data_IF_145638729663
#
_entry.id   IF_145638729663
#
_cell.length_a   1.000
_cell.length_b   1.000
_cell.length_c   1.000
_cell.angle_alpha   90.00
_cell.angle_beta   90.00
_cell.angle_gamma   90.00
#
_symmetry.space_group_name_H-M   'P 1'
#
loop_
_entity.id
_entity.type
_entity.pdbx_description
1 polymer ?
#
# COMPACT_ATOMS: atom_id res chain seq x y z
N UNK A 1 15.40 -13.47 0.49
CA UNK A 1 13.73 -14.16 0.46
C UNK A 1 13.24 -13.50 -0.99
N UNK A 2 12.70 -14.74 -1.16
CA UNK A 2 11.78 -14.11 -2.74
C UNK A 2 10.33 -14.60 -2.30
N UNK A 3 9.47 -13.38 -3.06
CA UNK A 3 8.23 -13.53 -2.04
C UNK A 3 7.02 -12.89 -4.02
N UNK A 4 6.26 -14.49 -4.09
CA UNK A 4 5.32 -14.00 -5.34
C UNK A 4 4.01 -13.81 -4.57
N UNK A 5 2.95 -12.65 -4.90
CA UNK A 5 1.75 -12.10 -4.72
C UNK A 5 0.86 -12.38 -5.91
N UNK A 6 -0.58 -12.88 -5.63
CA UNK A 6 -0.99 -13.22 -6.81
C UNK A 6 -2.09 -11.82 -6.51
N UNK A 7 -2.38 -11.04 -7.01
CA UNK A 7 -3.71 -10.04 -7.06
C UNK A 7 -2.65 -8.21 -6.96
N UNK A 8 -2.56 -7.59 -7.06
CA UNK A 8 -1.73 -6.13 -7.28
C UNK A 8 -2.94 -5.03 -7.08
N UNK A 9 -4.18 -5.47 -6.86
CA UNK A 9 -5.39 -4.72 -6.09
C UNK A 9 -5.23 -4.12 -4.34
N UNK A 10 -6.12 -3.54 -3.88
CA UNK A 10 -5.76 -2.82 -2.93
C UNK A 10 -4.89 -3.63 -1.77
N UNK A 11 -5.63 -5.34 -1.58
CA UNK A 11 -4.82 -6.36 -0.52
C UNK A 11 -3.64 -6.25 -1.28
N UNK A 12 -3.05 -6.63 -2.56
CA UNK A 12 -2.44 -7.24 -2.92
C UNK A 12 -0.97 -6.02 -2.47
N UNK A 13 -1.04 -4.53 -2.59
CA UNK A 13 -0.16 -3.49 -2.57
C UNK A 13 0.01 -3.27 -1.14
N UNK A 14 -1.15 -3.36 -0.21
CA UNK A 14 -1.03 -3.63 1.39
C UNK A 14 -0.06 -4.29 1.77
N UNK A 15 -0.38 -5.37 1.24
CA UNK A 15 0.68 -6.76 1.81
C UNK A 15 2.21 -6.60 1.45
N UNK A 16 2.64 -5.80 0.41
CA UNK A 16 3.76 -5.90 -0.16
C UNK A 16 4.21 -4.88 0.40
N UNK A 17 3.87 -3.38 0.66
CA UNK A 17 3.99 -2.37 1.63
C UNK A 17 4.18 -2.76 3.12
N UNK A 18 3.63 -3.45 3.86
CA UNK A 18 3.91 -4.25 4.79
C UNK A 18 5.15 -5.09 5.05
N UNK A 19 5.40 -6.34 3.79
CA UNK A 19 6.16 -6.91 3.84
C UNK A 19 7.68 -6.15 3.40
N UNK A 20 7.76 -5.00 2.75
CA UNK A 20 8.35 -4.45 2.97
C UNK A 20 8.64 -3.64 4.07
N UNK A 21 7.87 -2.96 4.93
CA UNK A 21 8.42 -2.52 6.00
C UNK A 21 8.80 -3.34 6.94
N UNK A 22 8.02 -4.58 7.65
CA UNK A 22 8.96 -5.17 8.43
C UNK A 22 9.91 -5.73 7.72
N UNK A 23 10.28 -5.98 6.82
CA UNK A 23 11.74 -6.44 6.19
C UNK A 23 12.95 -5.50 6.72
N UNK A 24 12.48 -4.39 6.02
CA UNK A 24 13.52 -3.37 6.12
C UNK A 24 14.09 -2.82 7.75
N UNK A 25 13.25 -3.00 8.52
CA UNK A 25 13.62 -2.98 10.03
C UNK A 25 13.27 -4.00 10.92
N UNK A 26 13.64 -5.17 10.20
CA UNK A 26 14.06 -6.26 10.80
C UNK A 26 15.49 -6.60 10.71
N UNK A 27 16.50 -6.46 12.11
CA UNK A 27 17.57 -6.51 12.22
C UNK A 27 18.43 -7.65 11.81
N UNK A 28 17.66 -9.17 11.45
CA UNK A 28 18.23 -10.06 10.92
C UNK A 28 18.31 -10.62 9.84
N UNK A 29 17.92 -9.83 8.59
CA UNK A 29 17.71 -10.37 7.26
C UNK A 29 19.59 -10.09 6.42
N UNK A 30 19.70 -11.21 6.35
CA UNK A 30 21.00 -11.73 5.42
C UNK A 30 21.14 -11.24 4.19
N UNK A 31 19.64 -11.54 3.36
CA UNK A 31 19.41 -11.87 1.94
C UNK A 31 18.48 -10.42 1.35
N UNK A 32 18.53 -10.12 0.48
CA UNK A 32 17.59 -9.27 0.00
C UNK A 32 16.54 -9.39 -0.39
N UNK A 33 14.78 -9.01 -0.02
CA UNK A 33 13.91 -8.98 -0.60
C UNK A 33 13.65 -8.72 -1.52
N UNK A 34 12.72 -10.05 -2.48
CA UNK A 34 12.49 -9.23 -3.84
C UNK A 34 10.83 -9.98 -3.44
N UNK A 35 9.92 -8.70 -4.14
CA UNK A 35 8.65 -9.18 -4.47
C UNK A 35 8.61 -9.07 -5.68
N UNK A 36 7.81 -10.11 -6.24
CA UNK A 36 6.48 -9.62 -7.52
C UNK A 36 5.36 -10.33 -7.04
N UNK A 37 4.61 -9.31 -8.08
CA UNK A 37 3.57 -8.95 -8.04
C UNK A 37 2.47 -9.43 -9.50
N UNK A 38 1.75 -10.21 -9.49
CA UNK A 38 1.61 -10.56 -10.43
C UNK A 38 -0.65 -10.35 -10.59
N UNK A 39 -0.39 -9.58 -11.22
CA UNK A 39 -1.89 -9.12 -11.89
C UNK A 39 -2.38 -8.92 -13.27
N UNK A 40 -3.38 -9.57 -13.62
CA UNK A 40 -3.71 -9.30 -15.25
C UNK A 40 -4.03 -7.42 -15.30
N UNK A 41 -3.84 -6.66 -14.52
CA UNK A 41 -4.37 -5.05 -14.69
C UNK A 41 -3.68 -4.25 -13.74
N UNK A 42 -2.34 -5.12 -13.58
CA UNK A 42 -1.55 -4.02 -13.19
C UNK A 42 -1.52 -3.62 -11.35
N UNK A 43 -0.80 -2.35 -11.21
CA UNK A 43 -0.63 -1.86 -9.58
C UNK A 43 -1.99 -1.62 -9.48
N UNK A 44 -2.62 -1.18 -8.25
CA UNK A 44 -4.25 -0.81 -8.27
C UNK A 44 -4.99 -1.79 -8.47
N UNK A 45 -4.71 -3.23 -9.52
CA UNK A 45 -5.99 -4.09 -9.75
C UNK A 45 -6.85 -3.56 -10.76
N UNK A 46 -7.92 -4.21 -10.53
CA UNK A 46 -9.36 -4.06 -11.40
C UNK A 46 -10.13 -2.65 -10.89
N UNK A 47 -9.78 -2.16 -9.46
CA UNK A 47 -10.50 -1.48 -8.29
C UNK A 47 -9.93 0.40 -8.45
N UNK A 48 -8.32 -0.02 -8.46
CA UNK A 48 -8.11 1.71 -8.45
C UNK A 48 -7.47 1.97 -9.86
N UNK A 49 -7.90 2.46 -10.78
CA UNK A 49 -7.29 2.72 -12.06
C UNK A 49 -7.50 4.08 -12.85
N UNK A 50 -6.66 4.54 -13.02
CA UNK A 50 -6.51 6.28 -13.30
C UNK A 50 -7.39 6.56 -14.49
N UNK A 51 -7.54 5.54 -15.19
CA UNK A 51 -8.55 5.88 -15.90
C UNK A 51 -10.27 5.35 -16.11
N UNK A 52 -10.64 5.39 -14.74
CA UNK A 52 -11.87 4.75 -14.12
C UNK A 52 -13.08 6.00 -15.15
N UNK A 53 -13.94 5.83 -14.72
CA UNK A 53 -15.13 6.69 -14.74
C UNK A 53 -15.61 7.62 -13.48
N UNK A 54 -15.64 8.75 -14.02
CA UNK A 54 -15.14 10.08 -12.75
C UNK A 54 -16.56 10.21 -11.82
N UNK A 55 -17.56 9.33 -11.89
CA UNK A 55 -18.89 9.02 -11.04
C UNK A 55 -18.63 7.88 -10.15
N UNK A 56 -16.98 7.12 -10.22
CA UNK A 56 -16.83 6.66 -9.23
C UNK A 56 -16.44 7.03 -7.86
N UNK A 57 -16.69 7.48 -7.10
CA UNK A 57 -16.45 8.30 -5.88
C UNK A 57 -16.10 7.43 -5.07
N UNK A 58 -15.08 7.58 -4.19
CA UNK A 58 -15.12 7.02 -2.98
C UNK A 58 -16.26 7.55 -1.51
N UNK A 59 -16.82 6.63 -0.81
CA UNK A 59 -17.73 6.64 -0.37
C UNK A 59 -17.56 6.88 1.26
N UNK A 60 -15.98 7.32 1.65
CA UNK A 60 -15.53 7.35 2.55
C UNK A 60 -14.36 8.53 2.56
N UNK A 61 -14.73 9.65 3.06
CA UNK A 61 -13.64 10.83 3.22
C UNK A 61 -12.54 10.64 2.97
N UNK A 62 -11.41 11.23 2.53
CA UNK A 62 -10.36 10.99 1.86
C UNK A 62 -9.01 11.98 3.26
N UNK A 63 -9.87 12.16 4.16
CA UNK A 63 -9.54 12.16 5.87
C UNK A 63 -9.60 11.40 6.72
N UNK A 64 -10.34 10.30 6.52
CA UNK A 64 -10.45 9.11 6.98
C UNK A 64 -9.85 7.79 6.40
N UNK A 65 -9.17 8.00 5.36
CA UNK A 65 -8.67 6.46 5.01
C UNK A 65 -6.92 6.34 4.47
N UNK A 66 -6.48 5.29 5.03
CA UNK A 66 -5.05 5.64 4.92
C UNK A 66 -4.33 4.17 4.23
N UNK A 67 -3.16 3.88 3.74
CA UNK A 67 -2.74 3.06 3.47
C UNK A 67 -1.70 2.59 4.61
N UNK A 68 -1.81 3.13 5.34
CA UNK A 68 -0.38 3.48 6.34
C UNK A 68 -1.51 2.52 7.83
N UNK A 69 -0.30 1.72 8.26
CA UNK A 69 -0.54 1.37 9.50
C UNK A 69 -0.80 2.31 11.09
N UNK A 70 -1.79 2.07 11.87
CA UNK A 70 -1.52 3.15 12.61
C UNK A 70 -1.81 1.79 14.26
N UNK A 71 -1.69 2.21 15.39
CA UNK A 71 -2.65 1.66 16.32
C UNK A 71 -3.58 1.47 16.71
N UNK A 72 -4.19 1.36 15.61
CA UNK A 72 -6.09 0.67 15.71
C UNK A 72 -5.83 -0.49 15.03
N UNK A 73 -4.57 -1.29 14.52
CA UNK A 73 -4.77 -2.40 13.68
C UNK A 73 -4.26 -3.15 14.64
N UNK A 74 -4.98 -4.59 14.54
CA UNK A 74 -4.22 -5.54 15.74
C UNK A 74 -3.52 -6.66 15.09
N UNK A 75 -1.50 -5.72 14.96
CA UNK A 75 -0.61 -6.80 14.57
C UNK A 75 0.08 -7.09 15.50
N UNK A 76 1.04 -8.12 15.24
CA UNK A 76 2.48 -8.69 15.99
C UNK A 76 3.61 -7.59 15.56
N UNK A 77 3.60 -7.52 14.29
CA UNK A 77 4.72 -6.50 13.42
C UNK A 77 4.46 -5.49 14.09
N UNK A 78 5.60 -4.25 13.96
CA UNK A 78 5.97 -3.24 14.19
C UNK A 78 5.14 -1.89 13.24
N UNK A 79 3.93 -1.21 14.07
CA UNK A 79 3.29 -0.37 13.30
C UNK A 79 4.46 0.84 12.63
N UNK A 80 3.66 1.37 11.18
CA UNK A 80 4.27 2.02 10.26
C UNK A 80 3.11 3.24 10.06
N UNK A 81 3.19 4.56 10.71
CA UNK A 81 2.08 4.91 10.32
C UNK A 81 2.64 6.34 9.34
N UNK A 82 1.55 6.62 8.86
CA UNK A 82 1.65 7.82 7.41
C UNK A 82 0.25 8.27 7.08
N UNK A 83 0.12 9.49 6.54
CA UNK A 83 -0.98 10.34 6.05
C UNK A 83 -1.91 9.67 6.13
N UNK A 84 -3.20 10.11 6.27
CA UNK A 84 -4.71 10.22 5.20
C UNK A 84 -4.38 10.18 4.21
N UNK A 85 -5.30 10.01 3.20
CA UNK A 85 -5.63 10.07 1.67
C UNK A 85 -5.33 11.81 1.55
N UNK A 86 -5.92 12.40 2.48
CA UNK A 86 -6.20 13.77 1.89
C UNK A 86 -4.93 14.63 1.96
N UNK A 87 -4.27 14.39 3.35
CA UNK A 87 -2.91 14.81 3.83
C UNK A 87 -1.70 14.84 2.81
N UNK A 88 -1.82 13.16 2.25
CA UNK A 88 -1.06 12.69 1.37
C UNK A 88 -1.28 13.01 -0.24
N UNK A 89 -2.20 13.66 -0.66
CA UNK A 89 -2.42 14.60 -1.62
C UNK A 89 -2.34 16.00 -1.75
N UNK A 90 -2.31 16.57 -0.74
CA UNK A 90 -1.70 17.86 -0.42
C UNK A 90 -0.08 17.62 -0.81
N UNK A 91 0.43 16.51 -0.37
CA UNK A 91 2.32 16.11 -0.28
C UNK A 91 2.81 16.27 -1.45
N UNK A 92 3.98 16.67 -1.41
CA UNK A 92 5.03 16.56 -2.32
C UNK A 92 5.35 15.72 -3.02
N UNK A 93 5.23 14.38 -2.38
CA UNK A 93 5.11 13.18 -3.35
C UNK A 93 3.92 13.05 -3.95
N UNK A 94 3.33 13.25 -3.94
CA UNK A 94 1.88 13.41 -4.54
C UNK A 94 2.15 14.17 -6.00
N UNK A 95 2.95 15.34 -5.79
CA UNK A 95 3.20 16.08 -7.26
C UNK A 95 4.06 15.28 -8.63
N UNK A 96 4.63 14.07 -7.81
CA UNK A 96 5.43 13.29 -9.13
C UNK A 96 4.89 12.11 -9.55
N UNK A 97 3.28 11.87 -9.45
CA UNK A 97 2.56 11.15 -10.11
C UNK A 97 2.21 11.54 -11.47
#
# INVERSE_FOLDING_TARGET
MKVGIIGAGPRGILVTSQLFNQYKYNSDQSEPLSITLFDPYGVGGRVWRADQWDGLIMNTPADQITLFTDESVSMTGKVFDGPALFEWASSEEAMII
#
